data_IF_448264869945
#
_entry.id   IF_448264869945
#
_cell.length_a   1.000
_cell.length_b   1.000
_cell.length_c   1.000
_cell.angle_alpha   90.00
_cell.angle_beta   90.00
_cell.angle_gamma   90.00
#
_symmetry.space_group_name_H-M   'P 1'
#
loop_
_entity.id
_entity.type
_entity.pdbx_description
1 polymer ?
#
# COMPACT_ATOMS: atom_id res chain seq x y z
N UNK A 1 -9.50 26.85 -25.19
CA UNK A 1 -9.79 25.47 -25.39
C UNK A 1 -10.60 25.32 -23.89
N UNK A 2 -11.62 24.67 -24.00
CA UNK A 2 -12.51 23.76 -22.50
C UNK A 2 -11.72 22.51 -22.36
N UNK A 3 -11.29 22.08 -21.69
CA UNK A 3 -10.40 20.83 -21.24
C UNK A 3 -11.85 19.95 -20.62
N UNK A 4 -12.71 19.52 -21.18
CA UNK A 4 -13.35 18.61 -21.11
C UNK A 4 -13.23 17.80 -19.72
N UNK A 5 -13.29 17.81 -18.33
CA UNK A 5 -12.79 16.95 -17.22
C UNK A 5 -13.64 15.73 -17.36
N UNK A 6 -13.28 14.50 -18.16
CA UNK A 6 -13.92 13.58 -17.50
C UNK A 6 -13.59 12.46 -16.87
N UNK A 7 -14.16 11.29 -16.22
CA UNK A 7 -14.02 10.75 -14.98
C UNK A 7 -12.80 10.08 -14.83
N UNK A 8 -12.45 9.85 -16.27
CA UNK A 8 -10.76 8.84 -16.33
C UNK A 8 -9.77 10.27 -15.69
N UNK A 9 -9.99 11.27 -16.40
CA UNK A 9 -8.91 12.34 -15.95
C UNK A 9 -8.87 12.67 -14.30
N UNK A 10 -10.36 12.75 -13.59
CA UNK A 10 -10.40 13.10 -12.30
C UNK A 10 -9.50 11.91 -11.93
N UNK A 11 -9.78 10.16 -11.99
CA UNK A 11 -9.55 9.59 -11.60
C UNK A 11 -8.12 9.31 -11.56
N UNK A 12 -7.48 9.31 -12.83
CA UNK A 12 -5.88 9.43 -12.75
C UNK A 12 -5.45 10.24 -11.58
N UNK A 13 -5.44 11.77 -11.60
CA UNK A 13 -5.01 12.82 -11.37
C UNK A 13 -5.22 13.21 -10.03
N UNK A 14 -6.54 12.95 -10.01
CA UNK A 14 -7.12 13.22 -8.74
C UNK A 14 -7.56 12.29 -7.65
N UNK A 15 -8.01 11.11 -8.12
CA UNK A 15 -7.80 9.99 -6.72
C UNK A 15 -6.62 9.59 -6.88
N UNK A 16 -5.67 8.84 -8.32
CA UNK A 16 -4.46 8.56 -7.89
C UNK A 16 -2.91 9.11 -7.67
N UNK A 17 -3.51 10.58 -7.75
CA UNK A 17 -2.22 11.47 -8.07
C UNK A 17 -1.26 11.34 -9.28
N UNK A 18 -1.41 10.13 -10.55
CA UNK A 18 -0.49 10.53 -10.94
C UNK A 18 -0.28 10.96 -12.22
N UNK A 19 0.91 11.32 -12.71
CA UNK A 19 1.17 12.16 -14.10
C UNK A 19 0.82 11.08 -15.31
N UNK A 20 0.77 11.63 -16.84
CA UNK A 20 0.71 10.68 -17.72
C UNK A 20 1.58 9.86 -17.73
N UNK A 21 2.78 10.20 -17.93
CA UNK A 21 3.65 9.66 -17.65
C UNK A 21 4.20 8.51 -16.60
N UNK A 22 4.02 8.80 -15.73
CA UNK A 22 3.92 7.80 -14.57
C UNK A 22 3.12 6.92 -14.49
N UNK A 23 2.01 7.34 -15.03
CA UNK A 23 0.69 5.87 -15.64
C UNK A 23 0.98 5.51 -16.46
N UNK A 24 1.68 5.92 -17.73
CA UNK A 24 2.28 5.10 -18.95
C UNK A 24 3.32 3.69 -18.47
N UNK A 25 4.42 4.52 -17.66
CA UNK A 25 5.15 3.73 -17.11
C UNK A 25 4.72 2.34 -16.54
N UNK A 26 3.93 2.55 -15.78
CA UNK A 26 3.02 1.88 -14.60
C UNK A 26 2.35 0.90 -15.59
N UNK A 27 1.22 1.65 -16.26
CA UNK A 27 0.49 0.24 -16.93
C UNK A 27 1.16 -0.07 -18.31
N UNK A 28 2.33 0.25 -18.63
CA UNK A 28 3.26 -0.28 -19.75
C UNK A 28 2.22 -0.53 -21.57
N UNK A 29 1.88 1.30 -21.65
CA UNK A 29 1.51 1.78 -22.60
C UNK A 29 2.15 2.82 -23.12
N UNK A 30 1.79 3.97 -24.00
CA UNK A 30 2.29 4.88 -24.22
C UNK A 30 1.50 5.96 -23.51
N UNK A 31 2.18 7.65 -23.90
CA UNK A 31 1.84 8.68 -22.89
C UNK A 31 0.70 8.93 -23.59
N UNK A 32 0.55 8.74 -25.20
CA UNK A 32 -0.24 9.31 -26.32
C UNK A 32 -1.88 8.58 -25.45
N UNK A 33 -1.74 6.58 -24.98
CA UNK A 33 -3.07 6.21 -24.76
C UNK A 33 -3.50 6.73 -23.29
N UNK A 34 -2.35 7.05 -22.89
CA UNK A 34 -3.01 7.45 -21.30
C UNK A 34 -4.06 8.65 -21.54
N UNK A 35 -3.23 9.66 -22.02
CA UNK A 35 -3.83 10.83 -22.77
C UNK A 35 -5.18 10.76 -23.44
N UNK A 36 -5.26 9.72 -24.70
CA UNK A 36 -6.73 9.43 -25.00
C UNK A 36 -7.85 8.97 -23.86
N UNK A 37 -7.31 8.09 -22.74
CA UNK A 37 -8.00 7.49 -21.77
C UNK A 37 -8.43 8.85 -21.14
N UNK A 38 -7.65 9.63 -20.57
CA UNK A 38 -8.12 11.20 -20.25
C UNK A 38 -8.94 12.05 -21.18
N UNK A 39 -9.34 11.69 -22.16
CA UNK A 39 -10.11 12.14 -22.99
C UNK A 39 -11.51 11.29 -23.19
N UNK A 40 -11.43 9.97 -22.71
CA UNK A 40 -12.59 9.49 -22.61
C UNK A 40 -12.61 7.89 -23.26
N UNK A 41 -11.68 7.78 -23.54
CA UNK A 41 -11.32 6.29 -23.74
C UNK A 41 -11.41 5.01 -22.77
N UNK A 42 -12.03 4.18 -22.88
CA UNK A 42 -12.01 3.44 -21.67
C UNK A 42 -10.89 2.69 -21.02
N UNK A 43 -10.48 3.20 -19.65
CA UNK A 43 -9.14 2.18 -19.44
C UNK A 43 -9.58 1.11 -18.91
N UNK A 44 -8.50 0.04 -19.64
CA UNK A 44 -8.33 -1.25 -19.36
C UNK A 44 -8.81 -1.47 -17.90
N UNK A 45 -9.89 -2.50 -16.98
CA UNK A 45 -9.51 -2.48 -15.97
C UNK A 45 -8.42 -2.88 -15.13
N UNK A 46 -7.75 -3.73 -15.66
CA UNK A 46 -6.07 -4.01 -14.94
C UNK A 46 -5.20 -2.70 -14.67
N UNK A 47 -5.22 -1.87 -15.54
CA UNK A 47 -4.75 -1.08 -16.04
C UNK A 47 -5.24 0.11 -14.65
N UNK A 48 -6.57 0.19 -14.43
CA UNK A 48 -7.38 0.45 -13.21
C UNK A 48 -6.67 0.33 -11.56
N UNK A 49 -6.23 -1.14 -11.87
CA UNK A 49 -6.35 -1.75 -10.69
C UNK A 49 -4.97 -1.68 -10.38
N UNK A 50 -3.62 -1.37 -11.07
CA UNK A 50 -2.50 -1.54 -11.23
C UNK A 50 -2.36 0.25 -10.82
N UNK A 51 -2.84 1.20 -11.12
CA UNK A 51 -2.68 2.62 -10.54
C UNK A 51 -3.52 2.93 -9.02
N UNK A 52 -4.40 1.84 -8.68
CA UNK A 52 -5.08 1.78 -7.03
C UNK A 52 -4.06 1.18 -6.55
N UNK A 53 -3.31 0.48 -6.75
CA UNK A 53 -2.21 -0.58 -5.99
C UNK A 53 -1.33 0.23 -5.77
N UNK A 54 -0.31 0.63 -7.26
CA UNK A 54 0.43 1.89 -6.29
C UNK A 54 0.49 3.15 -5.67
N UNK A 55 -1.02 3.39 -5.49
CA UNK A 55 -1.14 4.53 -4.65
C UNK A 55 -1.57 4.04 -3.49
N UNK A 56 -1.25 2.65 -2.75
CA UNK A 56 -1.94 2.40 -1.95
C UNK A 56 -3.74 2.59 -1.25
N UNK A 57 -4.20 2.19 -2.35
CA UNK A 57 -5.72 2.24 -2.73
C UNK A 57 -6.01 0.48 -2.52
N UNK A 58 -5.18 -0.17 -3.12
CA UNK A 58 -5.78 -1.83 -2.92
C UNK A 58 -4.21 -2.53 -2.64
N UNK A 59 -4.30 -3.69 -2.17
CA UNK A 59 -3.17 -4.69 -1.59
C UNK A 59 -3.27 -5.89 -2.72
N UNK A 60 -2.39 -6.00 -3.35
CA UNK A 60 -1.99 -7.08 -3.85
C UNK A 60 -2.32 -8.00 -3.79
N UNK A 61 -3.05 -8.87 -4.76
CA UNK A 61 -4.04 -9.76 -4.36
C UNK A 61 -3.16 -10.94 -3.71
N UNK A 62 -2.17 -11.44 -4.17
CA UNK A 62 -1.14 -12.22 -3.82
C UNK A 62 -0.62 -11.97 -2.11
N UNK A 63 -0.37 -11.09 -1.61
CA UNK A 63 -0.90 -10.92 -0.14
C UNK A 63 -1.93 -11.38 0.95
N UNK A 64 -2.73 -11.62 0.22
CA UNK A 64 -4.16 -12.22 0.57
C UNK A 64 -4.32 -13.36 1.55
N UNK A 65 -3.00 -14.68 1.48
CA UNK A 65 -2.59 -15.25 2.42
C UNK A 65 -2.61 -15.07 3.67
N UNK A 66 -2.11 -14.11 3.97
CA UNK A 66 -1.32 -13.52 5.11
C UNK A 66 -1.84 -12.14 5.92
N UNK A 67 -2.39 -11.46 4.66
CA UNK A 67 -3.11 -10.00 4.60
C UNK A 67 -4.52 -10.16 4.29
N UNK A 68 -5.38 -11.28 4.71
CA UNK A 68 -6.83 -11.55 4.04
C UNK A 68 -7.67 -10.30 5.25
N UNK A 69 -8.32 -10.13 5.12
CA UNK A 69 -9.41 -8.63 5.69
C UNK A 69 -8.36 -7.55 6.10
N UNK A 70 -7.04 -7.02 5.34
CA UNK A 70 -6.47 -5.91 5.72
C UNK A 70 -6.56 -5.12 4.71
N UNK A 71 -6.75 -4.08 4.55
CA UNK A 71 -7.00 -2.98 3.57
C UNK A 71 -5.68 -1.48 3.57
N UNK A 72 -5.80 -1.04 3.02
CA UNK A 72 -4.95 0.02 2.30
C UNK A 72 -6.44 0.85 2.06
N UNK A 73 -5.95 2.37 2.86
CA UNK A 73 -6.88 3.37 2.52
C UNK A 73 -5.79 4.60 2.98
N UNK A 74 -5.09 5.29 1.44
CA UNK A 74 -4.35 6.28 1.56
C UNK A 74 -3.25 6.19 2.03
N UNK A 75 -2.74 6.91 3.56
CA UNK A 75 -1.77 6.27 4.00
C UNK A 75 -1.89 5.72 5.28
N UNK A 76 -3.23 5.19 5.26
CA UNK A 76 -3.55 3.75 6.78
C UNK A 76 -3.79 2.84 5.97
N UNK A 77 -3.15 1.44 6.52
CA UNK A 77 -3.56 0.12 6.86
C UNK A 77 -4.74 0.25 7.78
N UNK A 78 -5.38 -0.56 7.52
CA UNK A 78 -6.77 -0.98 7.91
C UNK A 78 -6.57 -2.58 8.51
N UNK A 79 -6.68 -2.94 9.64
CA UNK A 79 -7.10 -4.02 9.95
C UNK A 79 -8.05 -5.06 9.42
N UNK A 80 -8.48 -6.18 10.02
CA UNK A 80 -9.55 -7.21 9.76
C UNK A 80 -10.45 -6.53 10.84
N UNK A 81 -10.73 -5.87 11.84
CA UNK A 81 -11.44 -5.37 12.94
C UNK A 81 -11.32 -3.91 12.44
N UNK A 82 -11.22 -2.83 11.42
CA UNK A 82 -11.95 -2.21 10.84
C UNK A 82 -10.81 -0.96 11.50
N UNK A 83 -9.40 -1.20 11.87
CA UNK A 83 -8.58 -0.35 12.99
C UNK A 83 -7.61 -0.19 11.99
N UNK A 84 -7.66 1.37 11.75
CA UNK A 84 -6.80 2.35 11.27
C UNK A 84 -5.20 2.50 11.93
N UNK A 85 -4.61 1.96 11.06
CA UNK A 85 -2.84 2.16 11.62
C UNK A 85 -2.02 3.18 10.47
N UNK A 86 -2.05 3.90 10.74
CA UNK A 86 -1.28 5.20 10.94
C UNK A 86 0.17 5.15 10.85
N UNK A 87 1.05 5.79 10.04
CA UNK A 87 2.53 5.28 9.99
C UNK A 87 2.96 5.48 11.38
N UNK A 88 2.72 6.20 12.40
CA UNK A 88 2.91 6.59 13.58
C UNK A 88 2.74 5.81 14.35
N UNK A 89 1.22 5.67 14.46
CA UNK A 89 0.67 4.29 14.93
C UNK A 89 1.64 3.10 14.56
N UNK A 90 2.18 2.40 13.71
CA UNK A 90 3.12 1.72 13.17
C UNK A 90 4.21 1.33 13.45
N UNK A 91 5.01 2.90 13.88
CA UNK A 91 6.29 3.16 14.74
C UNK A 91 6.02 2.77 16.44
N UNK A 92 5.21 3.68 16.75
CA UNK A 92 4.99 3.26 18.12
C UNK A 92 4.68 1.11 18.10
N UNK A 93 3.94 1.00 17.76
CA UNK A 93 4.02 -0.21 18.06
C UNK A 93 5.45 -1.28 17.73
N UNK A 94 6.33 -0.93 16.78
CA UNK A 94 7.40 -1.62 16.38
C UNK A 94 8.61 -0.96 17.49
N UNK A 95 7.98 0.07 18.35
CA UNK A 95 9.11 0.46 19.36
C UNK A 95 8.79 -0.54 20.73
N UNK A 96 7.58 -0.24 20.97
CA UNK A 96 6.75 -1.27 22.26
C UNK A 96 7.47 -3.06 21.95
N UNK A 97 7.07 -3.15 20.29
CA UNK A 97 7.66 -4.80 20.17
C UNK A 97 8.84 -4.86 20.26
N UNK A 98 10.44 -3.90 20.45
CA UNK A 98 11.38 -3.74 20.12
C UNK A 98 12.18 -3.83 21.73
N UNK A 99 11.50 -3.51 23.02
CA UNK A 99 11.45 -3.53 23.89
C UNK A 99 11.15 -4.95 24.60
N UNK A 100 9.91 -5.37 24.43
CA UNK A 100 9.35 -6.82 24.25
C UNK A 100 10.28 -7.77 24.01
N UNK A 101 10.87 -7.54 22.89
CA UNK A 101 11.54 -8.93 22.10
C UNK A 101 13.20 -8.39 22.64
N UNK A 102 13.69 -7.67 23.10
CA UNK A 102 14.71 -7.51 24.05
C UNK A 102 14.55 -8.48 25.25
N UNK A 103 13.44 -8.14 25.87
CA UNK A 103 13.42 -8.42 26.89
C UNK A 103 13.09 -10.00 27.00
N UNK A 104 12.55 -10.45 26.04
CA UNK A 104 12.67 -11.74 26.18
C UNK A 104 14.26 -12.72 25.79
N UNK A 105 14.69 -11.80 24.87
CA UNK A 105 16.02 -12.03 24.23
C UNK A 105 16.98 -12.33 26.08
N UNK A 106 16.96 -11.37 26.84
CA UNK A 106 17.80 -11.13 28.24
C UNK A 106 16.97 -12.55 29.01
N UNK A 107 16.03 -12.69 28.99
CA UNK A 107 15.26 -14.03 29.64
C UNK A 107 16.05 -15.23 29.16
N UNK A 108 15.61 -15.53 27.72
CA UNK A 108 16.27 -16.65 27.22
C UNK A 108 18.12 -16.73 27.36
N UNK A 109 18.40 -15.54 27.19
CA UNK A 109 19.79 -15.69 27.80
C UNK A 109 20.37 -16.18 28.94
N UNK A 110 19.59 -15.95 29.98
CA UNK A 110 19.84 -15.97 31.40
C UNK A 110 19.41 -18.04 31.49
N UNK A 111 17.90 -17.92 30.73
CA UNK A 111 17.81 -19.51 30.89
C UNK A 111 18.63 -20.50 30.54
N UNK A 112 19.58 -19.83 30.05
CA UNK A 112 20.85 -21.08 29.04
C UNK A 112 22.20 -21.06 29.72
N UNK A 113 22.16 -19.65 30.09
CA UNK A 113 23.46 -19.48 31.49
C UNK A 113 23.27 -20.29 32.78
N UNK A 114 21.92 -20.55 33.03
CA UNK A 114 22.04 -21.44 34.31
C UNK A 114 21.81 -23.27 33.69
N UNK A 115 21.56 -23.55 32.59
CA UNK A 115 21.83 -24.60 32.18
C UNK A 115 22.86 -25.68 31.75
N UNK A 116 23.99 -24.61 31.54
CA UNK A 116 25.27 -24.94 31.49
C UNK A 116 26.41 -24.98 32.81
N UNK A 117 25.97 -24.75 34.19
CA UNK A 117 26.39 -24.58 35.25
C UNK A 117 26.21 -26.18 36.00
N UNK A 118 24.87 -26.79 35.58
CA UNK A 118 24.56 -28.17 35.90
C UNK A 118 25.45 -29.20 35.13
#
# INVERSE_FOLDING_TARGET
MQRNITKNYIFRWFECGLSPEETAKLCFVSVMEVTLWDEGKKIPDVCKRVMRMAVGRELPSIFVKYWDGWRMNGHHLITPAGTYLSRQRLEIIESFGADDLQVLRANAALRRLSTSEN
#
